data_IF_293692991667
#
_entry.id   IF_293692991667
#
_cell.length_a   1.000
_cell.length_b   1.000
_cell.length_c   1.000
_cell.angle_alpha   90.00
_cell.angle_beta   90.00
_cell.angle_gamma   90.00
#
_symmetry.space_group_name_H-M   'P 1'
#
loop_
_entity.id
_entity.type
_entity.pdbx_description
1 polymer ?
#
# COMPACT_ATOMS: atom_id res chain seq x y z
N UNK A 1 -10.44 35.34 53.41
CA UNK A 1 -9.06 35.52 52.72
C UNK A 1 -8.12 34.13 53.02
N UNK A 2 -8.11 33.34 53.94
CA UNK A 2 -7.34 32.19 54.10
C UNK A 2 -7.75 31.23 53.40
N UNK A 3 -8.94 30.58 53.65
CA UNK A 3 -9.19 29.93 53.08
C UNK A 3 -10.02 29.90 51.33
N UNK A 4 -10.10 31.48 51.15
CA UNK A 4 -10.26 31.39 49.48
C UNK A 4 -9.05 31.31 48.60
N UNK A 5 -7.49 31.55 49.69
CA UNK A 5 -6.37 31.45 48.98
C UNK A 5 -6.04 29.71 48.97
N UNK A 6 -6.30 29.46 49.83
CA UNK A 6 -6.03 27.53 49.68
C UNK A 6 -6.84 26.83 48.98
N UNK A 7 -8.15 27.21 48.35
CA UNK A 7 -8.98 27.14 47.98
C UNK A 7 -8.77 27.45 46.37
N UNK A 8 -8.29 28.38 46.03
CA UNK A 8 -7.27 28.94 44.63
C UNK A 8 -6.34 27.97 44.28
N UNK A 9 -5.26 27.80 45.46
CA UNK A 9 -4.17 27.02 45.35
C UNK A 9 -4.37 25.30 45.43
N UNK A 10 -5.35 25.24 45.65
CA UNK A 10 -6.14 23.95 45.27
C UNK A 10 -6.71 23.43 44.09
N UNK A 11 -7.69 24.18 43.60
CA UNK A 11 -7.88 24.49 42.18
C UNK A 11 -6.68 24.40 41.22
N UNK A 12 -6.08 25.75 41.39
CA UNK A 12 -4.84 25.50 40.80
C UNK A 12 -3.80 24.39 40.21
N UNK A 13 -3.79 23.92 41.72
CA UNK A 13 -3.37 22.66 41.48
C UNK A 13 -3.76 21.42 40.31
N UNK A 14 -5.15 21.33 40.90
CA UNK A 14 -5.72 20.49 39.74
C UNK A 14 -6.04 20.37 38.62
N UNK A 15 -6.10 21.95 38.20
CA UNK A 15 -5.37 22.42 36.99
C UNK A 15 -4.29 21.69 35.70
N UNK A 16 -3.29 22.14 36.70
CA UNK A 16 -1.81 21.73 36.47
C UNK A 16 -1.40 20.32 36.18
N UNK A 17 -2.46 19.77 37.33
CA UNK A 17 -2.44 17.93 37.08
C UNK A 17 -3.11 17.39 35.89
N UNK A 18 -4.14 18.43 35.63
CA UNK A 18 -5.13 17.63 34.47
C UNK A 18 -4.27 18.39 33.25
N UNK A 19 -3.87 19.54 32.71
CA UNK A 19 -3.21 19.69 32.02
C UNK A 19 -1.43 18.56 32.01
N UNK A 20 -0.80 18.30 32.96
CA UNK A 20 0.14 17.44 33.10
C UNK A 20 -0.38 16.25 32.44
N UNK A 21 -1.36 15.37 32.80
CA UNK A 21 -2.04 14.23 32.54
C UNK A 21 -2.44 14.25 31.34
N UNK A 22 -2.89 15.33 30.54
CA UNK A 22 -3.66 15.16 29.04
C UNK A 22 -1.78 15.49 28.53
N UNK A 23 -0.85 16.56 28.29
CA UNK A 23 0.53 16.28 27.90
C UNK A 23 1.15 15.14 27.95
N UNK A 24 1.24 14.28 28.63
CA UNK A 24 1.33 12.96 29.18
C UNK A 24 0.79 12.18 28.18
N UNK A 25 -0.24 12.02 28.14
CA UNK A 25 -1.10 11.01 27.10
C UNK A 25 -1.03 11.46 25.52
N UNK A 26 -0.70 12.64 24.95
CA UNK A 26 -0.67 13.25 24.05
C UNK A 26 0.83 13.20 23.24
N UNK A 27 1.73 12.73 24.10
CA UNK A 27 3.12 12.78 24.52
C UNK A 27 3.51 11.03 24.22
N UNK A 28 2.63 10.39 24.93
CA UNK A 28 3.12 8.73 24.37
C UNK A 28 2.22 8.48 23.06
N UNK A 29 0.65 9.01 22.66
CA UNK A 29 0.22 8.86 21.89
C UNK A 29 1.62 8.79 20.10
N UNK A 30 2.02 10.31 20.68
CA UNK A 30 3.03 10.89 19.37
C UNK A 30 4.13 9.60 19.40
N UNK A 31 4.71 9.11 20.24
CA UNK A 31 5.83 7.82 20.49
C UNK A 31 5.74 6.93 20.12
N UNK A 32 3.66 6.07 20.46
CA UNK A 32 3.55 5.63 19.37
C UNK A 32 3.34 5.41 17.98
N UNK A 33 2.60 6.67 17.43
CA UNK A 33 2.89 6.57 16.31
C UNK A 33 4.51 6.64 15.78
N UNK A 34 5.43 7.18 16.05
CA UNK A 34 6.92 6.72 15.87
C UNK A 34 7.08 5.20 15.72
N UNK A 35 7.00 4.06 16.46
CA UNK A 35 6.90 2.89 16.44
C UNK A 35 6.38 2.48 15.78
N UNK A 36 4.83 2.74 15.22
CA UNK A 36 3.53 2.66 14.17
C UNK A 36 4.62 2.38 12.69
N UNK A 37 4.87 3.49 12.04
CA UNK A 37 5.86 3.77 11.22
C UNK A 37 6.60 3.40 11.25
N UNK A 38 8.09 3.04 12.34
CA UNK A 38 8.67 2.20 12.32
C UNK A 38 8.65 0.39 11.70
N UNK A 39 7.30 0.00 12.88
CA UNK A 39 6.55 -1.43 12.13
C UNK A 39 6.41 -1.38 11.41
N UNK A 40 5.60 -0.64 10.30
CA UNK A 40 5.17 -0.71 8.86
C UNK A 40 6.02 -0.78 7.98
N UNK A 41 7.70 0.32 8.02
CA UNK A 41 8.56 0.41 7.33
C UNK A 41 9.34 -1.43 7.31
N UNK A 42 9.41 -1.70 8.34
CA UNK A 42 10.13 -3.00 9.19
C UNK A 42 9.05 -4.16 8.65
N UNK A 43 7.90 -3.95 8.43
CA UNK A 43 6.53 -5.25 8.41
C UNK A 43 6.60 -6.05 9.82
N UNK A 44 6.95 -5.78 10.43
CA UNK A 44 6.70 -6.02 11.98
C UNK A 44 5.14 -6.04 12.82
N UNK A 45 4.51 -6.93 13.58
CA UNK A 45 3.67 -6.48 14.10
C UNK A 45 3.23 -5.16 15.27
N UNK A 46 2.50 -4.50 15.36
CA UNK A 46 2.10 -3.17 16.07
C UNK A 46 0.97 -3.41 16.50
N UNK A 47 0.19 -4.33 17.28
CA UNK A 47 -1.38 -4.84 17.71
C UNK A 47 -1.09 -4.19 18.76
N UNK A 48 0.07 -4.20 19.94
CA UNK A 48 0.62 -3.78 21.16
C UNK A 48 0.53 -2.11 21.00
N UNK A 49 1.04 -1.69 19.98
CA UNK A 49 1.26 -0.33 19.34
C UNK A 49 -0.23 0.63 19.62
N UNK A 50 -1.30 -0.05 18.72
CA UNK A 50 -2.77 0.11 18.23
C UNK A 50 -3.18 0.24 19.74
N UNK A 51 -2.87 -0.21 21.24
CA UNK A 51 -4.03 -0.21 21.96
C UNK A 51 -4.02 1.24 22.50
N UNK A 52 -2.89 1.91 22.36
CA UNK A 52 -2.40 3.35 23.09
C UNK A 52 -3.84 4.33 22.13
N UNK A 53 -4.43 4.50 20.96
CA UNK A 53 -5.51 4.57 20.36
C UNK A 53 -6.53 3.97 21.01
N UNK A 54 -7.69 4.88 20.81
CA UNK A 54 -8.86 4.97 21.89
C UNK A 54 -9.66 4.37 20.43
N UNK A 55 -9.66 4.80 19.17
CA UNK A 55 -10.27 4.57 17.96
C UNK A 55 -9.38 4.21 16.61
N UNK A 56 -8.27 3.29 16.79
CA UNK A 56 -7.51 2.58 15.67
C UNK A 56 -8.42 2.73 14.47
N UNK A 57 -7.75 3.39 13.25
CA UNK A 57 -8.40 3.36 12.46
C UNK A 57 -8.79 1.69 11.43
N UNK A 58 -9.31 1.03 11.21
CA UNK A 58 -10.26 -0.44 10.91
C UNK A 58 -8.76 -1.13 10.08
N UNK A 59 -7.69 0.35 8.67
CA UNK A 59 -7.20 -0.65 7.85
C UNK A 59 -5.85 -1.34 9.05
N UNK A 60 -5.61 -0.45 10.20
CA UNK A 60 -4.64 -1.17 10.53
C UNK A 60 -4.46 -1.52 11.54
N UNK A 61 -5.95 -1.86 12.40
CA UNK A 61 -6.71 -2.75 13.25
C UNK A 61 -6.52 -4.20 12.12
N UNK A 62 -6.61 -4.34 11.00
CA UNK A 62 -6.96 -5.06 10.49
C UNK A 62 -5.59 -6.37 9.90
N UNK A 63 -4.20 -5.71 9.89
CA UNK A 63 -3.03 -6.16 9.66
C UNK A 63 -2.45 -5.80 10.84
N UNK A 64 -2.77 -5.57 11.88
CA UNK A 64 -1.86 -5.38 13.54
C UNK A 64 -1.20 -6.40 13.99
N UNK A 65 -1.49 -7.49 13.66
CA UNK A 65 -0.97 -9.06 13.67
C UNK A 65 0.20 -9.40 13.14
N UNK A 66 -0.40 -9.34 12.14
CA UNK A 66 0.61 -9.85 11.14
C UNK A 66 1.37 -8.77 10.39
N UNK A 67 1.51 -7.74 10.64
CA UNK A 67 2.48 -6.16 10.07
C UNK A 67 1.84 -5.90 8.79
N UNK A 68 1.72 -5.11 7.91
CA UNK A 68 2.22 -4.65 6.78
C UNK A 68 3.08 -5.25 5.66
N UNK A 69 2.77 -5.35 4.22
CA UNK A 69 3.38 -5.32 3.39
C UNK A 69 4.47 -4.60 3.38
N UNK A 70 5.85 -4.98 3.27
CA UNK A 70 7.07 -3.91 3.07
C UNK A 70 7.29 -3.58 1.91
N UNK A 71 7.60 -2.28 1.81
CA UNK A 71 8.01 -2.04 0.30
C UNK A 71 9.16 -2.46 -0.41
N UNK A 72 9.74 -3.13 0.32
CA UNK A 72 10.87 -3.94 -0.31
C UNK A 72 10.48 -5.05 -0.53
N UNK A 73 9.59 -5.67 0.23
CA UNK A 73 9.13 -7.35 -0.61
C UNK A 73 8.54 -7.10 -1.76
N UNK A 74 7.64 -5.78 -1.87
CA UNK A 74 6.42 -5.41 -2.81
C UNK A 74 7.46 -5.56 -3.89
N UNK A 75 8.50 -4.33 -4.14
CA UNK A 75 9.12 -3.88 -5.35
C UNK A 75 10.21 -5.91 -5.73
N UNK A 76 10.39 -6.69 -4.64
CA UNK A 76 11.30 -7.62 -4.94
C UNK A 76 10.02 -8.29 -5.50
N UNK A 77 9.35 -9.22 -5.27
CA UNK A 77 7.83 -9.91 -5.41
C UNK A 77 7.31 -9.60 -6.97
N UNK A 78 7.58 -7.71 -7.35
CA UNK A 78 6.84 -7.36 -8.57
C UNK A 78 7.17 -7.96 -9.58
N UNK A 79 8.63 -8.44 -10.21
CA UNK A 79 8.77 -8.65 -11.48
C UNK A 79 8.41 -9.92 -11.63
N UNK A 80 8.18 -11.02 -10.57
CA UNK A 80 7.87 -12.25 -10.88
C UNK A 80 6.24 -12.27 -11.37
N UNK A 81 5.59 -11.57 -10.70
CA UNK A 81 4.23 -11.54 -10.82
C UNK A 81 3.84 -10.90 -12.33
N UNK A 82 4.70 -10.01 -12.65
CA UNK A 82 4.75 -9.36 -14.27
C UNK A 82 4.73 -10.28 -14.94
N UNK A 83 6.11 -11.19 -14.93
CA UNK A 83 6.18 -12.32 -15.96
C UNK A 83 5.48 -13.10 -15.91
N UNK A 84 4.48 -13.47 -14.82
CA UNK A 84 3.29 -14.99 -15.04
C UNK A 84 2.39 -13.55 -15.60
N UNK A 85 2.07 -12.79 -15.04
CA UNK A 85 0.84 -11.93 -16.04
C UNK A 85 1.15 -11.85 -17.37
N UNK A 86 2.04 -11.82 -17.98
CA UNK A 86 2.48 -11.65 -19.47
C UNK A 86 2.47 -12.97 -19.72
N UNK A 87 2.96 -14.10 -19.42
CA UNK A 87 2.41 -15.24 -19.55
C UNK A 87 1.27 -15.71 -20.03
N UNK A 88 -0.22 -15.12 -19.02
CA UNK A 88 -1.30 -15.61 -19.42
C UNK A 88 -1.58 -14.85 -20.92
N UNK A 89 -1.34 -13.62 -21.07
CA UNK A 89 -1.82 -12.69 -22.47
C UNK A 89 -0.61 -13.22 -23.72
N UNK A 90 0.01 -13.97 -23.14
CA UNK A 90 0.92 -14.98 -24.67
C UNK A 90 0.09 -16.05 -24.44
N UNK A 91 -0.39 -16.84 -24.13
CA UNK A 91 -0.80 -18.03 -23.93
C UNK A 91 -2.08 -17.93 -25.04
N UNK A 92 -1.80 -18.37 -26.65
CA UNK A 92 -2.90 -18.26 -27.76
C UNK A 92 -3.93 -19.86 -27.42
N UNK A 93 -4.99 -19.72 -27.33
CA UNK A 93 -5.75 -20.65 -26.67
C UNK A 93 -5.66 -22.18 -27.26
N UNK A 94 -4.88 -23.25 -26.36
CA UNK A 94 -4.82 -24.78 -26.47
C UNK A 94 -5.39 -24.94 -27.80
N UNK A 95 -6.80 -24.59 -28.06
CA UNK A 95 -7.83 -24.87 -29.01
C UNK A 95 -7.56 -24.18 -29.96
N UNK A 96 -6.84 -23.46 -30.63
CA UNK A 96 -6.48 -23.08 -31.41
C UNK A 96 -6.17 -23.59 -32.37
N UNK A 97 -6.51 -23.73 -33.71
CA UNK A 97 -6.18 -25.09 -34.85
C UNK A 97 -5.28 -24.70 -35.21
N UNK A 98 -4.39 -25.89 -35.47
CA UNK A 98 -2.91 -26.21 -36.18
C UNK A 98 -2.61 -24.88 -37.33
N UNK A 99 -3.82 -24.90 -37.91
CA UNK A 99 -3.75 -23.44 -39.23
C UNK A 99 -3.59 -22.19 -38.68
N UNK A 100 -4.29 -21.70 -37.03
CA UNK A 100 -4.18 -20.66 -36.29
C UNK A 100 -2.72 -20.38 -35.42
N UNK A 101 -2.11 -21.28 -35.33
CA UNK A 101 -0.91 -21.19 -35.07
C UNK A 101 0.12 -21.00 -36.01
N UNK A 102 -0.17 -21.56 -36.96
CA UNK A 102 0.53 -21.81 -38.22
C UNK A 102 0.67 -20.48 -39.01
N UNK A 103 -0.66 -19.49 -39.14
CA UNK A 103 -0.94 -18.05 -39.84
C UNK A 103 -0.21 -17.06 -38.53
N UNK A 104 -0.30 -17.63 -37.19
CA UNK A 104 0.19 -16.68 -36.46
C UNK A 104 2.20 -16.70 -36.31
N UNK A 105 2.88 -17.96 -36.92
CA UNK A 105 4.20 -18.18 -36.90
C UNK A 105 4.30 -17.13 -37.90
N UNK A 106 3.54 -17.31 -39.31
CA UNK A 106 3.89 -16.66 -40.54
C UNK A 106 3.80 -15.21 -40.55
N UNK A 107 2.97 -14.68 -40.13
CA UNK A 107 2.76 -13.14 -39.40
C UNK A 107 3.89 -12.92 -38.88
N UNK A 108 4.43 -13.81 -37.42
CA UNK A 108 5.26 -13.58 -36.97
C UNK A 108 6.68 -13.03 -37.89
N UNK A 109 7.29 -14.28 -38.99
CA UNK A 109 7.95 -13.55 -39.86
C UNK A 109 7.53 -13.13 -40.81
N UNK A 110 6.74 -12.21 -41.38
CA UNK A 110 6.68 -11.19 -41.85
C UNK A 110 6.59 -9.89 -41.95
N UNK A 111 6.66 -9.85 -40.56
CA UNK A 111 5.83 -8.28 -39.54
C UNK A 111 7.54 -7.44 -39.51
N UNK A 112 7.97 -7.40 -41.13
CA UNK A 112 8.90 -6.27 -41.46
C UNK A 112 7.93 -5.02 -41.22
N UNK A 113 8.48 -4.12 -39.64
CA UNK A 113 8.08 -2.78 -40.28
C UNK A 113 6.11 -2.54 -40.48
N UNK A 114 5.44 -2.96 -39.67
CA UNK A 114 4.01 -2.51 -39.48
C UNK A 114 4.27 -1.46 -38.21
N UNK A 115 4.39 -0.12 -38.69
CA UNK A 115 4.51 0.81 -37.87
C UNK A 115 2.93 1.25 -38.26
N UNK A 116 1.94 0.76 -37.79
CA UNK A 116 0.39 1.10 -37.00
C UNK A 116 0.79 1.38 -36.14
N UNK A 117 0.28 2.79 -35.97
CA UNK A 117 0.28 3.16 -34.74
C UNK A 117 -0.20 2.87 -33.14
N UNK A 118 0.49 1.99 -32.81
CA UNK A 118 0.31 1.92 -30.93
C UNK A 118 0.75 2.63 -30.56
N UNK A 119 0.15 3.92 -29.76
CA UNK A 119 0.02 4.63 -28.83
C UNK A 119 -0.36 3.25 -27.75
N UNK A 120 0.13 2.42 -26.75
CA UNK A 120 0.28 1.21 -26.69
C UNK A 120 -0.67 1.38 -25.06
N UNK A 121 -1.56 0.39 -25.04
CA UNK A 121 -2.35 0.21 -24.09
C UNK A 121 -1.93 -1.39 -24.02
N UNK A 122 -0.91 -1.90 -24.26
CA UNK A 122 0.01 -3.11 -24.25
C UNK A 122 0.09 -3.70 -22.99
N UNK A 123 -0.43 -4.92 -22.52
CA UNK A 123 0.34 -5.30 -21.25
C UNK A 123 1.67 -5.28 -20.42
N UNK A 124 2.95 -4.92 -21.21
CA UNK A 124 4.08 -5.06 -21.63
C UNK A 124 4.27 -3.43 -20.97
N UNK A 125 3.79 -2.94 -21.98
CA UNK A 125 4.05 -1.22 -21.53
C UNK A 125 3.29 -0.85 -19.95
N UNK A 126 2.37 -0.94 -19.93
CA UNK A 126 1.28 -1.14 -18.57
C UNK A 126 2.24 -1.19 -17.32
N UNK A 127 2.82 -2.95 -17.33
CA UNK A 127 3.47 -3.27 -15.99
C UNK A 127 5.07 -2.47 -15.91
N UNK A 128 5.32 -2.37 -17.40
CA UNK A 128 6.95 -1.31 -17.19
C UNK A 128 6.57 0.23 -16.39
N UNK A 129 5.29 0.74 -16.91
CA UNK A 129 5.21 2.04 -15.85
C UNK A 129 5.10 1.81 -14.43
N UNK A 130 3.96 0.65 -14.12
CA UNK A 130 3.63 -0.05 -13.01
C UNK A 130 5.06 -0.44 -12.19
N UNK A 131 6.20 -0.89 -13.00
CA UNK A 131 7.36 -1.26 -12.96
C UNK A 131 8.07 -0.07 -12.12
N UNK A 132 8.26 0.62 -12.65
CA UNK A 132 8.81 2.14 -12.23
C UNK A 132 8.06 3.01 -11.51
N UNK A 133 6.81 2.79 -11.30
CA UNK A 133 6.01 3.31 -10.17
C UNK A 133 6.64 2.33 -8.98
N UNK A 134 6.71 1.37 -8.55
CA UNK A 134 6.90 0.72 -7.60
C UNK A 134 8.57 1.12 -6.93
N UNK A 135 9.14 1.28 -8.22
CA UNK A 135 10.45 1.72 -7.82
C UNK A 135 10.48 2.80 -7.00
N UNK A 136 9.94 3.78 -7.67
CA UNK A 136 10.04 4.86 -6.61
C UNK A 136 8.72 4.38 -5.42
N UNK A 137 8.11 3.68 -5.18
CA UNK A 137 7.78 3.64 -3.81
C UNK A 137 6.12 4.06 -4.29
N UNK A 138 5.55 4.73 -5.37
CA UNK A 138 4.51 5.07 -5.27
C UNK A 138 3.56 3.53 -5.98
N UNK A 139 3.27 3.56 -4.59
CA UNK A 139 2.29 2.33 -5.21
C UNK A 139 0.87 2.87 -5.21
N UNK A 140 0.26 3.83 -5.63
CA UNK A 140 -0.86 4.62 -6.22
C UNK A 140 -0.80 4.40 -8.09
N UNK A 141 0.18 5.37 -8.19
CA UNK A 141 0.62 5.32 -9.45
C UNK A 141 0.38 3.85 -9.82
N UNK A 142 1.70 2.95 -9.45
CA UNK A 142 1.42 1.45 -9.79
C UNK A 142 0.12 0.65 -9.79
N UNK A 143 -0.80 0.69 -8.81
CA UNK A 143 -2.18 -0.01 -8.61
C UNK A 143 -2.99 0.53 -10.10
N UNK A 144 -3.04 1.51 -9.88
CA UNK A 144 -3.62 2.46 -10.81
C UNK A 144 -3.58 1.95 -12.45
N UNK A 145 -2.16 2.02 -12.58
CA UNK A 145 -1.61 1.36 -13.86
C UNK A 145 -2.36 -0.34 -14.22
N UNK A 146 -2.22 -0.95 -13.20
CA UNK A 146 -2.82 -2.18 -13.14
C UNK A 146 -4.15 -2.61 -13.33
N UNK A 147 -4.63 -1.73 -13.19
CA UNK A 147 -5.96 -1.60 -13.04
C UNK A 147 -6.68 -1.58 -15.23
N UNK A 148 -5.57 -0.81 -16.00
CA UNK A 148 -5.58 -1.16 -16.95
C UNK A 148 -5.41 -2.50 -17.95
N UNK A 149 -4.90 -3.24 -16.73
CA UNK A 149 -3.99 -4.93 -17.24
C UNK A 149 -5.64 -5.55 -18.10
N UNK A 150 -5.49 -6.37 -18.91
CA UNK A 150 -6.69 -7.42 -19.60
C UNK A 150 -6.96 -8.41 -18.24
N UNK A 151 -8.02 -8.63 -17.83
CA UNK A 151 -8.69 -9.69 -17.34
C UNK A 151 -7.77 -10.92 -16.09
N UNK A 152 -7.47 -11.54 -17.21
CA UNK A 152 -5.99 -12.66 -17.11
C UNK A 152 -5.09 -12.32 -16.89
N UNK A 153 -4.08 -11.32 -16.58
CA UNK A 153 -3.35 -10.73 -16.77
C UNK A 153 -3.30 -9.75 -15.48
N UNK A 154 -4.47 -9.02 -15.02
CA UNK A 154 -4.82 -8.90 -13.79
C UNK A 154 -5.30 -10.00 -12.78
N UNK A 155 -5.59 -10.94 -13.24
CA UNK A 155 -5.68 -12.19 -11.88
C UNK A 155 -4.31 -12.69 -11.93
N UNK A 156 -3.42 -12.25 -12.49
CA UNK A 156 -2.12 -12.90 -12.33
C UNK A 156 -1.30 -12.62 -10.95
N UNK A 157 -1.61 -10.55 -11.16
CA UNK A 157 -1.46 -10.13 -10.35
C UNK A 157 -2.33 -9.49 -9.04
N UNK A 158 -3.50 -10.60 -8.36
CA UNK A 158 -4.07 -10.05 -7.76
C UNK A 158 -3.60 -10.13 -6.26
N UNK A 159 -2.85 -10.98 -5.93
CA UNK A 159 -2.01 -10.86 -4.77
C UNK A 159 -0.49 -9.61 -4.53
N UNK A 160 -0.35 -9.41 -5.40
CA UNK A 160 0.61 -8.04 -5.30
C UNK A 160 -0.37 -7.41 -5.18
N UNK A 161 -1.41 -6.84 -6.60
CA UNK A 161 -1.95 -5.87 -5.78
C UNK A 161 -2.81 -5.83 -5.09
N UNK A 162 -3.45 -6.54 -4.30
CA UNK A 162 -3.81 -6.66 -2.76
C UNK A 162 -3.02 -6.38 -1.57
N UNK A 163 -2.06 -7.10 -1.75
CA UNK A 163 -0.70 -6.46 -0.88
C UNK A 163 -0.52 -5.24 -1.07
N UNK A 164 -0.58 -4.66 -2.14
CA UNK A 164 0.27 -3.27 -2.14
C UNK A 164 -0.59 -2.28 -2.14
N UNK A 165 -2.37 -2.37 -2.10
CA UNK A 165 -3.49 -1.84 -1.76
C UNK A 165 -3.28 -1.67 -0.10
N UNK A 166 -3.37 -3.04 0.20
CA UNK A 166 -2.84 -3.19 2.08
C UNK A 166 -2.25 -1.81 2.49
N UNK A 167 -1.00 -2.21 2.06
CA UNK A 167 -0.23 -0.86 2.40
C UNK A 167 -0.12 0.43 2.55
N UNK A 168 -0.67 0.85 1.19
CA UNK A 168 -1.31 2.29 0.96
C UNK A 168 -2.28 2.33 1.83
N UNK A 169 -3.18 1.41 2.30
CA UNK A 169 -4.51 1.70 3.27
C UNK A 169 -3.78 2.32 4.39
N UNK A 170 -2.87 1.00 4.81
CA UNK A 170 -2.24 1.15 6.21
C UNK A 170 -1.02 2.89 5.95
N UNK A 171 -0.93 3.10 5.58
CA UNK A 171 -0.12 4.45 4.96
C UNK A 171 -0.62 5.32 5.31
N UNK A 172 -2.17 5.56 4.64
CA UNK A 172 -3.20 6.58 4.48
C UNK A 172 -3.53 6.53 6.14
N UNK A 173 -4.12 5.57 6.86
CA UNK A 173 -4.24 5.30 7.76
C UNK A 173 -3.75 6.39 9.13
N UNK A 174 -2.16 6.20 8.94
CA UNK A 174 -0.98 6.46 9.63
C UNK A 174 -1.57 8.18 9.49
N UNK A 175 -1.17 8.81 8.29
CA UNK A 175 -1.62 9.94 7.82
C UNK A 175 -2.86 11.07 8.56
N UNK A 176 -3.76 9.87 8.67
CA UNK A 176 -5.39 10.41 8.91
C UNK A 176 -4.88 10.32 10.97
N UNK A 177 -4.44 9.40 11.86
CA UNK A 177 -3.73 9.68 12.79
C UNK A 177 -2.90 10.61 13.35
N UNK A 178 -1.81 10.92 12.50
CA UNK A 178 -1.16 12.28 12.46
C UNK A 178 -1.83 13.88 12.07
N UNK A 179 -3.02 13.36 11.53
CA UNK A 179 -3.71 14.78 11.38
C UNK A 179 -4.54 14.70 13.04
N UNK A 180 -4.98 13.99 13.62
CA UNK A 180 -5.99 13.86 14.73
C UNK A 180 -5.22 14.57 15.91
N UNK A 181 -3.19 14.40 15.86
CA UNK A 181 -2.73 14.56 16.83
C UNK A 181 -2.04 15.98 16.15
N UNK A 182 -2.28 16.52 15.59
CA UNK A 182 -2.03 17.88 15.51
C UNK A 182 -3.23 19.33 15.76
#
# INVERSE_FOLDING_TARGET
>A
DAEARITEAQNRASEIEAEAAEAAVEAERRAALSTLRAALENGTSFSDTLQVFDNPPKQLSAIAADGAPTLSRLQSEFPAAARRALSEVRSVPVDASTTEKFTAFLKRQTNARSLAPKDGDDPDAILSRAEAAVSEGDLETATAELSALPDDARAAMSEWISAAETRAAALNAVGTLENTLN
#
